data_IF_908356031338
#
_entry.id   IF_908356031338
#
_cell.length_a   1.000
_cell.length_b   1.000
_cell.length_c   1.000
_cell.angle_alpha   90.00
_cell.angle_beta   90.00
_cell.angle_gamma   90.00
#
_symmetry.space_group_name_H-M   'P 1'
#
loop_
_entity.id
_entity.type
_entity.pdbx_description
1 polymer ?
#
# COMPACT_ATOMS: atom_id res chain seq x y z
N UNK A 1 20.13 -21.77 -103.26
CA UNK A 1 21.73 -22.13 -103.11
C UNK A 1 22.72 -21.92 -101.90
N UNK A 2 22.16 -23.13 -101.35
CA UNK A 2 23.21 -24.11 -101.13
C UNK A 2 24.61 -23.65 -100.75
N UNK A 3 24.88 -23.84 -99.76
CA UNK A 3 26.17 -24.86 -98.48
C UNK A 3 26.78 -24.43 -97.73
N UNK A 4 26.33 -25.30 -96.14
CA UNK A 4 27.26 -26.62 -95.63
C UNK A 4 28.26 -25.83 -95.49
N UNK A 5 28.81 -25.87 -93.86
CA UNK A 5 29.74 -27.27 -93.30
C UNK A 5 30.00 -26.80 -92.06
N UNK A 6 29.64 -27.83 -91.23
CA UNK A 6 30.10 -28.67 -89.86
C UNK A 6 31.16 -27.98 -89.98
N UNK A 7 32.18 -27.88 -88.85
CA UNK A 7 33.28 -28.46 -88.31
C UNK A 7 32.87 -28.62 -86.79
N UNK A 8 32.76 -29.95 -86.44
CA UNK A 8 33.12 -30.02 -84.73
C UNK A 8 34.34 -30.09 -84.45
N UNK A 9 35.18 -29.34 -83.31
CA UNK A 9 36.07 -29.72 -82.58
C UNK A 9 36.27 -30.08 -81.50
N UNK A 10 36.34 -31.57 -81.63
CA UNK A 10 36.50 -32.39 -80.42
C UNK A 10 37.58 -32.04 -79.55
N UNK A 11 37.20 -31.66 -77.99
CA UNK A 11 37.98 -31.51 -77.25
C UNK A 11 38.27 -32.87 -76.57
N UNK A 12 39.89 -33.05 -75.65
CA UNK A 12 39.73 -34.39 -75.10
C UNK A 12 39.36 -34.04 -73.27
N UNK A 13 38.55 -35.34 -73.24
CA UNK A 13 37.96 -35.41 -72.02
C UNK A 13 38.38 -35.54 -70.74
N UNK A 14 40.10 -35.00 -70.55
CA UNK A 14 40.57 -35.05 -69.66
C UNK A 14 40.27 -33.48 -68.72
N UNK A 15 39.39 -32.22 -69.34
CA UNK A 15 39.66 -31.56 -68.63
C UNK A 15 38.68 -31.49 -67.08
N UNK A 16 37.46 -32.26 -67.69
CA UNK A 16 36.55 -32.18 -67.02
C UNK A 16 36.38 -32.83 -65.51
N UNK A 17 37.17 -33.71 -65.54
CA UNK A 17 37.51 -34.93 -64.34
C UNK A 17 39.00 -33.89 -62.98
N UNK A 18 39.32 -32.75 -63.73
CA UNK A 18 40.21 -32.49 -63.10
C UNK A 18 39.43 -30.91 -62.40
N UNK A 19 38.43 -30.55 -62.83
CA UNK A 19 37.50 -29.68 -62.27
C UNK A 19 36.30 -29.94 -61.62
N UNK A 20 35.87 -31.39 -61.38
CA UNK A 20 35.04 -32.09 -60.45
C UNK A 20 35.47 -32.24 -58.80
N UNK A 21 36.97 -32.71 -59.15
CA UNK A 21 38.15 -33.26 -58.04
C UNK A 21 38.19 -31.76 -56.85
N UNK A 22 38.54 -30.59 -57.70
CA UNK A 22 38.67 -29.60 -57.24
C UNK A 22 37.49 -28.64 -56.52
N UNK A 23 36.27 -29.35 -57.36
CA UNK A 23 35.38 -28.51 -56.54
C UNK A 23 34.75 -29.03 -55.10
N UNK A 24 34.82 -30.37 -55.40
CA UNK A 24 34.52 -31.50 -54.07
C UNK A 24 35.48 -31.01 -52.90
N UNK A 25 36.93 -31.17 -53.17
CA UNK A 25 37.69 -30.66 -52.14
C UNK A 25 37.27 -29.07 -51.74
N UNK A 26 37.48 -28.21 -52.26
CA UNK A 26 37.15 -26.84 -51.93
C UNK A 26 35.56 -26.80 -51.03
N UNK A 27 34.61 -27.35 -51.77
CA UNK A 27 33.46 -27.64 -50.57
C UNK A 27 33.69 -28.54 -49.68
N UNK A 28 34.10 -29.38 -49.33
CA UNK A 28 34.75 -30.14 -48.06
C UNK A 28 34.92 -28.79 -46.88
N UNK A 29 35.96 -28.18 -47.59
CA UNK A 29 36.52 -26.94 -46.48
C UNK A 29 35.48 -26.22 -46.22
N UNK A 30 34.36 -25.84 -46.68
CA UNK A 30 33.80 -25.12 -46.67
C UNK A 30 32.24 -25.42 -45.43
N UNK A 31 32.42 -27.00 -45.60
CA UNK A 31 31.51 -27.15 -44.98
C UNK A 31 32.07 -27.58 -43.44
N UNK A 32 33.47 -27.50 -43.20
CA UNK A 32 34.23 -28.50 -41.74
C UNK A 32 34.17 -26.31 -41.19
N UNK A 33 34.43 -25.82 -42.01
CA UNK A 33 34.34 -24.47 -41.20
C UNK A 33 32.98 -23.44 -40.80
N UNK A 34 31.64 -24.39 -41.54
CA UNK A 34 30.56 -23.54 -40.86
C UNK A 34 30.05 -24.57 -40.14
N UNK A 35 30.34 -26.20 -39.81
CA UNK A 35 29.86 -26.55 -38.63
C UNK A 35 30.92 -26.60 -37.46
N UNK A 36 32.42 -26.01 -37.32
CA UNK A 36 33.14 -25.01 -36.45
C UNK A 36 32.35 -23.83 -35.95
N UNK A 37 32.21 -22.91 -37.05
CA UNK A 37 30.92 -22.04 -36.84
C UNK A 37 29.76 -22.09 -36.14
N UNK A 38 28.95 -23.10 -36.29
CA UNK A 38 27.88 -23.56 -35.83
C UNK A 38 28.22 -24.00 -34.74
N UNK A 39 29.22 -24.66 -34.42
CA UNK A 39 29.36 -25.45 -32.76
C UNK A 39 29.90 -24.34 -31.97
N UNK A 40 30.62 -23.53 -32.63
CA UNK A 40 30.94 -21.95 -31.76
C UNK A 40 30.16 -21.31 -31.24
N UNK A 41 28.94 -20.97 -32.23
CA UNK A 41 27.79 -20.00 -32.09
C UNK A 41 26.72 -20.82 -30.92
N UNK A 42 26.80 -22.31 -31.01
CA UNK A 42 25.40 -22.57 -29.66
C UNK A 42 26.41 -23.01 -28.72
N UNK A 43 27.89 -22.79 -28.29
CA UNK A 43 28.73 -22.61 -27.48
C UNK A 43 28.86 -21.15 -26.83
N UNK A 44 28.60 -19.91 -27.76
CA UNK A 44 28.87 -18.71 -26.90
C UNK A 44 27.39 -18.46 -26.44
N UNK A 45 26.25 -19.21 -27.09
CA UNK A 45 24.95 -19.01 -26.92
C UNK A 45 24.33 -19.62 -25.00
N UNK A 46 24.85 -20.73 -25.06
CA UNK A 46 25.06 -21.49 -23.54
C UNK A 46 25.99 -20.75 -22.35
N UNK A 47 27.09 -19.75 -22.77
CA UNK A 47 27.67 -19.21 -21.71
C UNK A 47 26.76 -18.17 -21.12
N UNK A 48 26.00 -17.57 -21.74
CA UNK A 48 25.16 -16.16 -21.09
C UNK A 48 24.08 -17.02 -20.77
N UNK A 49 24.35 -18.27 -19.55
CA UNK A 49 23.37 -18.62 -18.58
C UNK A 49 23.16 -17.29 -17.66
N UNK A 50 22.31 -16.48 -17.66
CA UNK A 50 22.15 -15.24 -16.81
C UNK A 50 21.71 -16.03 -15.27
N UNK A 51 22.70 -15.63 -14.96
CA UNK A 51 22.63 -15.87 -13.62
C UNK A 51 21.53 -15.22 -12.94
N UNK A 52 20.18 -15.81 -12.57
CA UNK A 52 19.25 -14.80 -12.18
C UNK A 52 19.89 -14.73 -10.78
N UNK A 53 19.78 -12.92 -10.88
CA UNK A 53 20.32 -12.35 -10.11
C UNK A 53 19.62 -12.48 -8.87
N UNK A 54 20.58 -12.99 -7.43
CA UNK A 54 19.10 -13.09 -6.30
C UNK A 54 18.63 -11.60 -5.95
N UNK A 55 17.22 -11.68 -5.79
CA UNK A 55 16.80 -10.67 -5.64
C UNK A 55 16.78 -10.81 -3.64
N UNK A 56 17.18 -9.38 -3.05
CA UNK A 56 17.50 -8.31 -3.78
C UNK A 56 19.22 -8.20 -4.14
N UNK A 57 19.59 -7.71 -5.20
CA UNK A 57 20.63 -7.39 -5.58
C UNK A 57 21.22 -5.88 -5.45
N UNK A 58 20.25 -4.76 -5.16
CA UNK A 58 20.60 -3.42 -4.97
C UNK A 58 19.36 -2.86 -4.05
N UNK A 59 19.51 -1.63 -3.60
CA UNK A 59 18.92 -0.72 -3.02
C UNK A 59 17.52 -0.70 -3.14
N UNK A 60 16.60 -1.34 -2.10
CA UNK A 60 15.07 -0.89 -2.11
C UNK A 60 14.65 0.49 -1.61
N UNK A 61 13.44 1.25 -2.46
CA UNK A 61 13.00 2.42 -2.14
C UNK A 61 11.56 1.98 -1.22
N UNK A 62 11.30 2.31 -0.47
CA UNK A 62 9.73 2.44 0.35
C UNK A 62 9.54 4.38 -0.10
N UNK A 63 8.33 4.49 -0.85
CA UNK A 63 7.56 5.54 -0.87
C UNK A 63 6.79 6.33 0.03
N UNK A 64 6.89 7.28 0.63
CA UNK A 64 6.50 7.48 1.73
C UNK A 64 5.15 8.65 1.18
N UNK A 65 3.83 8.46 1.10
CA UNK A 65 3.15 10.00 0.10
C UNK A 65 2.94 11.46 1.31
N UNK A 66 3.56 11.31 2.54
CA UNK A 66 3.37 12.50 3.42
C UNK A 66 5.05 12.73 3.71
N UNK A 67 5.20 13.96 4.42
CA UNK A 67 6.38 14.52 4.77
C UNK A 67 6.98 13.90 5.91
N UNK A 68 8.30 14.28 5.94
CA UNK A 68 9.19 13.55 7.54
C UNK A 68 8.31 13.77 8.57
N UNK A 69 8.44 12.99 9.23
CA UNK A 69 8.17 12.81 10.49
C UNK A 69 6.75 12.14 10.66
N UNK A 70 6.21 12.31 9.67
CA UNK A 70 4.27 11.61 9.64
C UNK A 70 4.26 9.84 10.01
N UNK A 71 3.27 9.84 10.96
CA UNK A 71 3.19 8.07 11.35
C UNK A 71 3.64 7.04 10.10
N UNK A 72 3.37 7.54 9.07
CA UNK A 72 3.64 6.92 8.18
C UNK A 72 5.18 6.81 7.38
N UNK A 73 5.98 7.95 7.42
CA UNK A 73 7.27 7.90 7.70
C UNK A 73 8.11 7.57 8.67
N UNK A 74 8.04 7.72 9.92
CA UNK A 74 8.36 7.25 11.19
C UNK A 74 8.65 5.46 10.91
N UNK A 75 6.95 4.88 10.46
CA UNK A 75 7.03 3.59 10.47
C UNK A 75 7.62 2.74 9.28
N UNK A 76 7.74 3.72 8.13
CA UNK A 76 8.46 3.24 7.22
C UNK A 76 10.22 3.13 7.21
N UNK A 77 10.67 3.90 7.97
CA UNK A 77 11.86 4.31 8.85
C UNK A 77 12.35 3.09 9.62
N UNK A 78 11.34 3.18 10.47
CA UNK A 78 11.85 1.77 11.24
C UNK A 78 11.71 0.43 10.67
N UNK A 79 10.78 0.13 9.76
CA UNK A 79 10.97 -1.17 8.83
C UNK A 79 12.11 -1.17 8.05
N UNK A 80 12.64 -0.16 7.28
CA UNK A 80 13.69 0.12 6.50
C UNK A 80 14.83 -0.73 6.67
N UNK A 81 14.90 -0.16 8.57
CA UNK A 81 16.33 0.01 9.17
C UNK A 81 16.31 -1.87 8.93
N UNK A 82 15.34 -2.48 9.75
CA UNK A 82 15.41 -3.93 10.18
C UNK A 82 15.26 -4.66 9.27
N UNK A 83 14.44 -4.32 7.92
CA UNK A 83 14.80 -5.21 6.19
C UNK A 83 16.20 -5.24 5.82
N UNK A 84 16.59 -3.70 6.22
CA UNK A 84 18.37 -3.96 5.81
C UNK A 84 18.96 -5.46 5.85
N UNK A 85 18.87 -5.73 7.59
CA UNK A 85 19.85 -6.88 7.92
C UNK A 85 18.92 -8.54 7.33
N UNK A 86 17.89 -8.13 7.16
CA UNK A 86 17.09 -9.60 6.25
C UNK A 86 17.61 -9.82 5.20
N UNK A 87 17.41 -8.59 4.19
CA UNK A 87 17.63 -8.57 3.14
C UNK A 87 18.82 -8.34 2.47
N UNK A 88 19.91 -7.95 2.94
CA UNK A 88 21.17 -8.05 3.07
C UNK A 88 21.45 -6.81 1.95
N UNK A 89 20.32 -5.95 1.92
CA UNK A 89 20.72 -4.55 0.86
C UNK A 89 19.90 -3.10 1.20
N UNK A 90 20.37 -2.03 1.29
CA UNK A 90 19.82 -1.19 1.63
C UNK A 90 18.57 -0.91 1.33
N UNK A 91 17.59 -0.63 2.52
CA UNK A 91 16.51 0.29 2.31
C UNK A 91 16.01 1.93 2.62
N UNK A 92 15.89 2.37 1.19
CA UNK A 92 15.88 3.95 1.59
C UNK A 92 14.01 4.43 1.58
N UNK A 93 13.74 5.40 2.63
CA UNK A 93 12.86 6.01 2.62
C UNK A 93 12.79 7.41 1.67
N UNK A 94 11.83 7.44 0.70
CA UNK A 94 11.56 8.62 -0.10
C UNK A 94 10.23 9.19 0.38
N UNK A 95 10.56 10.60 0.85
CA UNK A 95 9.08 11.06 0.91
C UNK A 95 8.63 11.92 -0.63
N UNK A 96 7.48 11.44 -1.22
CA UNK A 96 6.44 12.23 -2.11
C UNK A 96 5.48 12.36 -1.70
N UNK A 97 5.23 14.01 -0.48
CA UNK A 97 3.97 13.90 -0.58
C UNK A 97 3.12 14.44 -1.87
N UNK A 98 1.81 14.73 -1.34
CA UNK A 98 0.93 15.58 -2.61
C UNK A 98 -0.65 15.11 -3.23
N UNK A 99 -1.55 14.98 -3.05
CA UNK A 99 -2.55 14.59 -3.49
C UNK A 99 -3.12 13.46 -2.49
N UNK A 100 -3.07 13.92 -1.10
CA UNK A 100 -3.68 12.91 -0.01
C UNK A 100 -2.89 11.52 -0.35
N UNK A 101 -1.43 11.68 -0.94
CA UNK A 101 -0.45 10.29 -0.72
C UNK A 101 -0.29 9.62 -2.26
N UNK A 102 -1.06 10.58 -3.14
CA UNK A 102 -1.28 10.03 -4.52
C UNK A 102 -0.30 9.69 -5.63
N UNK A 103 0.28 10.94 -5.32
CA UNK A 103 1.53 10.95 -6.02
C UNK A 103 2.72 10.16 -5.77
N UNK A 104 3.15 9.89 -4.53
CA UNK A 104 3.59 8.18 -4.22
C UNK A 104 3.23 7.17 -4.99
N UNK A 105 1.68 7.10 -4.74
CA UNK A 105 0.92 5.73 -5.21
C UNK A 105 1.08 5.67 -6.60
N UNK A 106 0.58 6.79 -7.43
CA UNK A 106 1.07 6.63 -8.90
C UNK A 106 2.62 6.30 -9.56
N UNK A 107 3.75 7.01 -8.44
CA UNK A 107 4.99 6.54 -9.14
C UNK A 107 5.02 5.34 -8.84
N UNK A 108 4.84 4.66 -7.85
CA UNK A 108 5.20 3.25 -7.55
C UNK A 108 4.34 2.33 -8.74
N UNK A 109 3.01 2.74 -8.93
CA UNK A 109 2.36 2.07 -9.91
C UNK A 109 2.79 2.05 -11.04
N UNK A 110 3.27 3.11 -11.54
CA UNK A 110 4.17 2.88 -12.96
C UNK A 110 5.30 2.67 -12.69
N UNK A 111 5.95 2.18 -11.53
CA UNK A 111 7.81 1.69 -11.40
C UNK A 111 7.67 -0.04 -12.34
N UNK A 112 9.41 0.16 -12.36
CA UNK A 112 9.11 -1.37 -12.83
C UNK A 112 8.92 -2.40 -11.46
N UNK A 113 8.19 -3.34 -12.04
CA UNK A 113 7.15 -4.31 -10.70
C UNK A 113 8.80 -5.61 -10.46
N UNK A 114 9.49 -4.94 -10.36
CA UNK A 114 10.77 -5.98 -9.70
C UNK A 114 11.21 -5.79 -8.19
N UNK A 115 10.13 -5.15 -7.22
CA UNK A 115 10.24 -5.21 -6.36
C UNK A 115 11.00 -4.10 -5.45
N UNK A 116 11.72 -3.50 -6.35
CA UNK A 116 12.90 -2.39 -5.81
C UNK A 116 11.78 -1.29 -5.08
N UNK A 117 10.61 -1.03 -5.84
CA UNK A 117 9.96 0.58 -5.69
C UNK A 117 8.37 0.05 -4.81
N UNK A 118 8.62 0.02 -3.20
CA UNK A 118 7.36 0.02 -2.44
C UNK A 118 7.03 0.94 -2.28
N UNK A 119 5.58 0.97 -1.98
CA UNK A 119 4.77 1.90 -1.58
C UNK A 119 4.37 1.89 -0.17
N UNK A 120 4.10 2.68 0.65
CA UNK A 120 3.66 3.21 2.21
C UNK A 120 2.36 3.75 1.74
N UNK A 121 1.07 2.76 2.06
CA UNK A 121 -0.40 3.12 1.77
C UNK A 121 -0.95 3.36 3.15
N UNK A 122 -1.80 4.15 3.13
CA UNK A 122 -2.88 4.79 4.05
C UNK A 122 -3.99 4.33 3.91
N UNK A 123 -5.14 4.76 4.72
CA UNK A 123 -6.28 4.75 4.31
C UNK A 123 -6.84 5.95 3.25
N UNK A 124 -6.05 7.04 3.39
CA UNK A 124 -6.41 8.06 2.52
C UNK A 124 -6.17 7.47 0.71
N UNK A 125 -5.31 6.54 0.71
CA UNK A 125 -5.23 5.80 -0.40
C UNK A 125 -6.61 4.86 -0.94
N UNK A 126 -7.23 4.43 -0.09
CA UNK A 126 -8.67 3.77 -0.75
C UNK A 126 -9.44 5.13 -0.70
N UNK A 127 -9.70 6.16 0.26
CA UNK A 127 -10.64 6.90 0.46
C UNK A 127 -10.50 8.33 -0.51
N UNK A 128 -9.13 8.88 -1.25
CA UNK A 128 -8.88 9.66 -1.92
C UNK A 128 -9.86 9.32 -3.60
N UNK A 129 -9.31 7.93 -3.88
CA UNK A 129 -9.95 7.36 -4.90
C UNK A 129 -11.18 7.63 -5.82
N UNK A 130 -12.41 7.35 -4.31
CA UNK A 130 -13.48 7.13 -4.14
C UNK A 130 -14.12 8.70 -4.22
N UNK A 131 -13.53 9.30 -3.59
CA UNK A 131 -14.19 10.44 -3.54
C UNK A 131 -13.68 11.74 -4.25
N UNK A 132 -12.89 11.13 -5.68
CA UNK A 132 -11.81 12.03 -6.38
C UNK A 132 -13.15 11.31 -7.86
N UNK A 133 -13.43 10.26 -7.74
CA UNK A 133 -13.49 9.16 -8.91
C UNK A 133 -12.58 8.98 -9.99
N UNK A 134 -11.17 8.96 -8.84
CA UNK A 134 -10.29 8.08 -9.86
C UNK A 134 -10.15 6.89 -10.88
N UNK A 135 -9.89 6.99 -11.80
CA UNK A 135 -9.19 5.50 -12.32
C UNK A 135 -8.98 4.54 -11.35
N UNK A 136 -7.30 5.09 -10.62
CA UNK A 136 -6.45 4.77 -9.68
C UNK A 136 -7.65 3.60 -8.84
N UNK A 137 -6.78 2.41 -8.58
CA UNK A 137 -7.38 1.43 -7.58
C UNK A 137 -6.54 0.84 -6.98
N UNK A 138 -6.26 1.22 -5.78
CA UNK A 138 -5.30 0.40 -4.78
C UNK A 138 -4.87 -0.97 -4.80
N UNK A 139 -6.03 -1.57 -4.77
CA UNK A 139 -5.79 -3.17 -5.23
C UNK A 139 -5.94 -4.05 -6.25
N UNK A 140 -5.98 -3.26 -7.32
CA UNK A 140 -5.82 -3.46 -8.98
C UNK A 140 -4.38 -2.80 -9.53
N UNK A 141 -3.78 -1.70 -8.76
CA UNK A 141 -2.84 -0.72 -9.37
C UNK A 141 -1.41 -1.31 -8.71
N UNK A 142 -1.79 -2.14 -7.07
CA UNK A 142 -0.56 -2.16 -6.69
C UNK A 142 -0.63 -3.86 -5.72
N UNK A 143 0.22 -4.27 -5.66
CA UNK A 143 0.33 -5.83 -5.34
C UNK A 143 0.63 -5.71 -3.48
N UNK A 144 -0.57 -6.05 -2.58
CA UNK A 144 -0.16 -6.30 -1.25
C UNK A 144 0.99 -6.95 -0.45
N UNK A 145 2.19 -6.55 -0.07
CA UNK A 145 3.31 -7.23 0.91
C UNK A 145 2.71 -7.72 1.79
N UNK A 146 2.27 -6.27 3.45
CA UNK A 146 1.55 -6.94 4.30
C UNK A 146 1.07 -5.19 5.04
N UNK A 147 0.02 -5.75 6.02
CA UNK A 147 -1.10 -4.68 6.75
C UNK A 147 0.67 -4.52 7.69
N UNK A 148 0.48 -3.39 8.23
CA UNK A 148 1.47 -2.80 9.03
C UNK A 148 1.07 -2.77 10.36
N UNK A 149 0.21 -1.83 10.63
CA UNK A 149 -0.42 -1.42 11.72
C UNK A 149 -1.53 -0.69 11.60
N UNK A 150 -1.81 -0.10 12.55
CA UNK A 150 -3.56 1.12 12.67
C UNK A 150 -2.79 2.03 13.77
N UNK A 151 -3.02 3.19 13.09
CA UNK A 151 -3.54 4.14 14.82
C UNK A 151 -4.74 4.40 14.84
N UNK A 152 -4.93 4.32 16.43
CA UNK A 152 -6.36 3.65 16.55
C UNK A 152 -6.79 5.37 16.63
N UNK A 153 -8.28 5.25 15.93
CA UNK A 153 -9.40 6.49 16.94
C UNK A 153 -10.18 5.79 18.04
N UNK A 154 -10.27 7.25 18.57
CA UNK A 154 -11.22 6.27 19.51
C UNK A 154 -12.07 7.93 19.73
N UNK A 155 -13.41 7.41 20.23
CA UNK A 155 -14.77 8.22 20.41
C UNK A 155 -14.57 8.73 21.84
N UNK A 156 -14.57 10.18 22.13
CA UNK A 156 -14.65 10.38 23.09
C UNK A 156 -15.61 11.85 23.33
N UNK A 157 -16.34 12.12 24.24
CA UNK A 157 -17.27 13.14 24.27
C UNK A 157 -16.41 13.97 25.48
N UNK A 158 -17.32 15.52 25.66
CA UNK A 158 -17.15 16.46 26.44
C UNK A 158 -17.76 15.90 28.23
N UNK A 159 -17.33 16.48 29.29
CA UNK A 159 -18.10 15.92 30.08
C UNK A 159 -19.56 16.32 30.77
N UNK A 160 -19.98 17.22 29.91
CA UNK A 160 -21.26 18.10 30.16
C UNK A 160 -22.26 16.77 28.93
N UNK A 161 -22.01 15.84 28.53
CA UNK A 161 -22.61 15.03 27.71
C UNK A 161 -23.55 14.01 28.62
N UNK A 162 -24.21 13.99 28.89
CA UNK A 162 -24.71 12.58 29.97
C UNK A 162 -25.00 11.85 29.64
N UNK A 163 -23.92 10.96 28.80
CA UNK A 163 -23.90 9.49 28.35
C UNK A 163 -22.30 9.32 28.68
N UNK A 164 -22.38 7.99 29.60
CA UNK A 164 -21.40 7.59 30.17
C UNK A 164 -20.63 5.90 29.11
N UNK A 165 -21.42 5.90 28.26
CA UNK A 165 -21.26 4.90 27.47
C UNK A 165 -21.87 4.54 26.12
N UNK A 166 -21.45 3.56 24.89
CA UNK A 166 -21.83 4.27 23.83
C UNK A 166 -23.09 3.97 23.47
N UNK A 167 -24.43 2.96 24.25
CA UNK A 167 -25.43 2.54 24.12
C UNK A 167 -26.39 4.47 24.71
N UNK A 168 -25.76 4.72 25.83
CA UNK A 168 -26.68 6.05 26.27
C UNK A 168 -26.22 6.86 24.75
N UNK A 169 -25.14 6.83 24.78
CA UNK A 169 -24.30 8.09 23.78
C UNK A 169 -25.52 7.77 22.73
N UNK A 170 -26.05 6.89 21.79
CA UNK A 170 -26.52 6.23 20.91
C UNK A 170 -28.07 6.53 20.82
N UNK A 171 -28.60 6.43 22.03
CA UNK A 171 -30.13 6.80 22.57
C UNK A 171 -30.00 8.46 22.37
N UNK A 172 -28.81 9.17 23.08
CA UNK A 172 -28.90 10.63 23.08
C UNK A 172 -28.80 10.90 21.56
N UNK A 173 -28.21 10.40 20.64
CA UNK A 173 -28.06 10.73 19.32
C UNK A 173 -29.33 10.54 18.41
N UNK A 174 -30.09 9.94 19.02
CA UNK A 174 -31.48 9.65 18.27
C UNK A 174 -32.56 10.15 18.87
N UNK A 175 -32.50 10.64 20.34
CA UNK A 175 -33.58 11.40 20.36
C UNK A 175 -33.62 13.05 20.86
N UNK A 176 -32.41 13.30 20.75
CA UNK A 176 -32.13 14.39 20.72
C UNK A 176 -30.55 14.99 20.38
N UNK A 177 -30.98 14.95 18.84
CA UNK A 177 -29.38 14.79 17.84
C UNK A 177 -28.77 16.85 18.50
N UNK A 178 -29.65 17.42 18.40
CA UNK A 178 -29.25 19.12 18.28
C UNK A 178 -28.90 19.09 19.65
N UNK A 179 -28.46 18.45 20.36
CA UNK A 179 -27.65 18.48 21.62
C UNK A 179 -26.20 17.74 21.25
N UNK A 180 -25.63 17.32 20.25
CA UNK A 180 -24.75 16.92 19.69
C UNK A 180 -23.71 17.18 18.57
N UNK A 181 -22.91 17.60 18.82
CA UNK A 181 -22.11 18.15 17.84
C UNK A 181 -20.53 17.46 17.55
N UNK A 182 -20.64 17.15 16.50
CA UNK A 182 -19.21 16.59 16.25
C UNK A 182 -18.29 17.73 15.76
N UNK A 183 -16.94 17.31 16.41
CA UNK A 183 -15.75 18.17 15.86
C UNK A 183 -15.01 17.91 15.05
N UNK A 184 -14.62 17.53 13.59
CA UNK A 184 -13.80 17.05 12.95
C UNK A 184 -12.79 17.67 12.42
N UNK A 185 -11.47 16.81 11.96
CA UNK A 185 -10.18 17.98 11.71
C UNK A 185 -10.18 18.53 10.77
N UNK A 186 -11.25 18.36 10.00
CA UNK A 186 -11.43 19.07 8.33
C UNK A 186 -12.50 18.21 7.55
N UNK A 187 -13.40 18.45 6.64
CA UNK A 187 -14.33 17.69 5.60
C UNK A 187 -13.44 16.41 4.71
N UNK A 188 -13.67 15.20 4.76
CA UNK A 188 -12.82 14.26 3.91
C UNK A 188 -11.80 13.86 4.51
N UNK A 189 -11.68 13.68 6.13
CA UNK A 189 -10.41 13.31 7.12
C UNK A 189 -10.99 12.18 7.40
N UNK A 190 -10.18 11.26 8.36
CA UNK A 190 -10.88 10.31 8.97
C UNK A 190 -11.64 10.71 9.81
N UNK A 191 -11.79 11.26 10.84
CA UNK A 191 -12.39 12.34 11.93
C UNK A 191 -13.54 12.29 11.82
N UNK A 192 -13.73 12.75 10.47
CA UNK A 192 -15.32 13.08 9.50
C UNK A 192 -15.75 11.85 9.09
N UNK A 193 -15.29 10.95 8.47
CA UNK A 193 -15.49 9.66 7.80
C UNK A 193 -15.84 8.89 9.51
N UNK A 194 -15.52 8.99 10.42
CA UNK A 194 -15.76 8.00 11.49
C UNK A 194 -17.21 8.87 12.25
N UNK A 195 -17.25 9.96 11.91
CA UNK A 195 -18.34 10.64 12.43
C UNK A 195 -19.60 9.54 11.08
N UNK A 196 -19.44 9.93 9.89
CA UNK A 196 -20.57 9.29 8.91
C UNK A 196 -20.51 8.29 9.23
N UNK A 197 -19.46 7.17 9.46
CA UNK A 197 -19.86 6.05 9.82
C UNK A 197 -20.98 5.64 11.12
N UNK A 198 -20.64 6.60 12.22
CA UNK A 198 -21.01 6.35 13.49
C UNK A 198 -22.72 7.10 12.81
N UNK A 199 -22.73 8.28 12.52
CA UNK A 199 -23.94 8.68 11.70
C UNK A 199 -25.17 7.32 11.55
N UNK A 200 -24.19 7.17 10.30
CA UNK A 200 -24.83 5.38 9.17
C UNK A 200 -25.37 4.38 10.16
N UNK A 201 -24.45 4.02 11.13
CA UNK A 201 -24.70 2.74 12.10
C UNK A 201 -25.73 3.19 12.95
N UNK A 202 -25.21 4.17 13.81
CA UNK A 202 -26.38 4.84 14.78
C UNK A 202 -28.07 5.06 14.23
N UNK A 203 -28.17 5.39 13.07
CA UNK A 203 -29.17 6.20 12.41
C UNK A 203 -29.52 7.27 13.29
N UNK A 204 -28.33 7.82 13.00
CA UNK A 204 -28.32 9.39 13.94
C UNK A 204 -28.13 10.84 12.79
N UNK A 205 -28.06 11.95 12.77
CA UNK A 205 -28.22 12.31 11.60
C UNK A 205 -27.47 14.07 12.51
N UNK A 206 -25.96 13.39 13.10
CA UNK A 206 -25.78 14.53 14.24
C UNK A 206 -24.72 15.52 12.98
N UNK A 207 -24.65 16.43 13.21
CA UNK A 207 -24.22 17.83 12.86
C UNK A 207 -22.37 17.85 12.54
N UNK A 208 -21.54 18.24 11.84
CA UNK A 208 -20.22 17.93 11.99
C UNK A 208 -19.75 19.52 11.51
N UNK A 209 -18.72 19.58 12.60
CA UNK A 209 -17.98 20.87 12.16
C UNK A 209 -16.63 21.22 11.94
N UNK A 210 -15.96 21.15 10.68
CA UNK A 210 -15.11 20.94 10.04
C UNK A 210 -13.63 22.41 10.73
N UNK A 211 -12.90 21.86 10.78
CA UNK A 211 -11.98 22.66 11.24
C UNK A 211 -11.10 22.52 10.63
N UNK A 212 -10.70 23.67 9.89
CA UNK A 212 -9.61 24.18 8.67
C UNK A 212 -8.27 24.04 9.56
N UNK A 213 -8.00 24.29 10.88
CA UNK A 213 -6.71 24.40 11.28
C UNK A 213 -6.81 22.89 11.76
N UNK A 214 -7.52 22.31 11.31
CA UNK A 214 -7.23 20.57 11.96
C UNK A 214 -7.40 20.18 13.42
N UNK A 215 -6.71 19.04 13.74
CA UNK A 215 -7.40 18.72 15.05
C UNK A 215 -6.90 19.53 16.11
N UNK A 216 -5.78 19.68 16.44
CA UNK A 216 -5.41 20.70 17.38
C UNK A 216 -6.25 21.96 17.83
N UNK A 217 -6.98 22.40 16.58
CA UNK A 217 -8.31 23.02 16.58
C UNK A 217 -9.53 22.49 17.11
N UNK A 218 -9.82 21.49 17.03
CA UNK A 218 -10.87 20.65 16.77
C UNK A 218 -11.06 20.03 18.63
N UNK A 219 -9.63 19.79 19.31
CA UNK A 219 -9.86 19.18 20.26
C UNK A 219 -9.51 20.52 21.50
N UNK A 220 -9.26 21.20 20.83
CA UNK A 220 -9.65 22.55 22.03
C UNK A 220 -10.88 23.04 22.16
N UNK A 221 -11.56 23.44 21.20
CA UNK A 221 -12.98 23.27 20.80
C UNK A 221 -13.72 22.48 21.80
N UNK A 222 -13.94 21.07 21.40
CA UNK A 222 -14.09 20.22 22.27
C UNK A 222 -14.18 20.52 23.97
N UNK A 223 -12.25 20.61 24.43
CA UNK A 223 -11.99 20.54 25.75
C UNK A 223 -13.02 22.15 26.05
N UNK A 224 -13.39 22.81 25.41
CA UNK A 224 -14.47 24.41 25.91
C UNK A 224 -15.74 23.74 25.58
N UNK A 225 -15.97 22.53 25.28
CA UNK A 225 -17.82 22.12 24.86
C UNK A 225 -18.55 23.10 23.67
N UNK A 226 -17.53 23.80 23.15
CA UNK A 226 -18.24 24.36 21.74
C UNK A 226 -18.30 22.96 20.97
N UNK A 227 -18.06 21.99 20.99
CA UNK A 227 -18.67 20.76 20.33
C UNK A 227 -18.43 19.81 21.18
N UNK A 228 -19.41 18.73 20.99
CA UNK A 228 -19.96 17.52 22.28
C UNK A 228 -18.95 16.71 22.29
N UNK A 229 -18.67 15.91 21.23
CA UNK A 229 -18.06 14.64 20.79
C UNK A 229 -16.91 14.66 19.57
N UNK A 230 -15.93 14.05 19.45
CA UNK A 230 -15.30 13.56 18.08
C UNK A 230 -14.75 12.39 18.34
N UNK A 231 -13.98 11.80 16.85
CA UNK A 231 -13.22 10.54 16.77
C UNK A 231 -12.17 11.55 16.58
N UNK A 232 -11.03 10.88 17.29
CA UNK A 232 -9.69 11.54 16.69
C UNK A 232 -8.44 10.22 17.00
N UNK A 233 -6.99 10.49 17.16
CA UNK A 233 -6.24 9.74 17.06
C UNK A 233 -6.36 9.46 18.88
N UNK A 234 -5.90 8.21 19.12
CA UNK A 234 -5.85 8.00 20.97
C UNK A 234 -4.86 8.89 21.07
N UNK A 235 -3.38 8.61 20.80
CA UNK A 235 -2.46 9.18 21.23
C UNK A 235 -2.32 10.64 21.74
N UNK A 236 -3.28 11.53 21.31
CA UNK A 236 -3.13 13.26 21.22
C UNK A 236 -4.40 12.92 22.26
N UNK A 237 -5.75 12.49 22.59
CA UNK A 237 -6.71 12.73 23.45
C UNK A 237 -6.75 11.51 24.45
N UNK A 238 -5.55 10.77 24.50
CA UNK A 238 -5.22 9.79 25.62
C UNK A 238 -4.83 10.80 26.99
N UNK A 239 -3.80 11.77 26.57
CA UNK A 239 -3.68 12.81 27.88
C UNK A 239 -4.88 13.76 28.68
N UNK A 240 -5.88 14.02 27.78
CA UNK A 240 -6.91 14.53 28.59
C UNK A 240 -7.97 13.64 28.85
N UNK A 241 -8.50 12.40 28.92
CA UNK A 241 -8.97 11.44 29.09
C UNK A 241 -8.11 11.19 30.29
N UNK A 242 -6.75 11.03 30.57
CA UNK A 242 -6.31 10.84 31.72
C UNK A 242 -6.74 11.73 32.83
N UNK A 243 -7.06 13.15 32.54
CA UNK A 243 -7.15 13.81 33.55
C UNK A 243 -8.82 14.30 33.68
N UNK A 244 -9.42 13.72 33.29
CA UNK A 244 -10.75 13.49 33.03
C UNK A 244 -11.41 14.70 32.38
N UNK A 245 -10.92 15.59 31.58
CA UNK A 245 -11.00 16.24 30.75
C UNK A 245 -12.51 16.13 29.43
N UNK A 246 -11.92 14.77 28.86
CA UNK A 246 -13.02 14.61 28.13
C UNK A 246 -12.93 12.35 28.73
N UNK A 247 -14.30 12.18 28.42
CA UNK A 247 -14.49 10.81 28.59
C UNK A 247 -14.38 10.48 27.50
N UNK A 248 -13.70 8.72 27.26
CA UNK A 248 -13.55 7.97 26.17
C UNK A 248 -14.65 6.86 26.15
N UNK A 249 -15.34 6.94 25.18
CA UNK A 249 -16.73 5.47 25.31
C UNK A 249 -15.79 4.43 24.24
N UNK A 250 -15.47 4.26 23.20
CA UNK A 250 -14.35 3.70 22.37
C UNK A 250 -14.02 4.09 21.40
N UNK A 251 -13.06 2.81 21.51
CA UNK A 251 -11.92 2.85 20.60
C UNK A 251 -12.38 2.14 18.65
N UNK A 252 -12.29 2.70 17.93
CA UNK A 252 -13.54 2.74 16.58
C UNK A 252 -11.97 1.70 15.64
N UNK A 253 -11.45 0.86 16.45
CA UNK A 253 -11.16 -0.40 15.86
C UNK A 253 -11.38 -1.43 16.11
N UNK A 254 -10.92 -2.76 15.74
CA UNK A 254 -11.61 -4.58 15.97
C UNK A 254 -10.58 -4.44 17.26
N UNK A 255 -9.90 -4.01 17.79
CA UNK A 255 -9.08 -4.53 19.38
C UNK A 255 -8.55 -2.94 19.66
N UNK A 256 -8.54 -3.71 20.92
CA UNK A 256 -8.22 -2.24 21.96
C UNK A 256 -6.92 -1.58 21.88
N UNK A 257 -6.91 -0.56 21.95
CA UNK A 257 -5.38 0.46 22.00
C UNK A 257 -4.69 0.01 23.08
N UNK A 258 -3.41 -0.28 22.52
CA UNK A 258 -2.63 -0.41 23.80
C UNK A 258 -2.08 0.76 24.48
N UNK A 259 -2.59 1.94 23.74
CA UNK A 259 -2.58 3.28 24.70
C UNK A 259 -3.79 3.75 25.11
N UNK A 260 -5.04 2.96 25.28
CA UNK A 260 -6.64 3.36 26.11
C UNK A 260 -6.68 1.34 26.44
N UNK A 261 -6.19 0.60 27.35
CA UNK A 261 -6.49 -0.75 26.93
C UNK A 261 -7.70 -1.14 27.98
N UNK A 262 -7.95 -0.23 28.48
CA UNK A 262 -9.70 -0.10 29.33
C UNK A 262 -10.91 0.48 28.58
N UNK A 263 -10.43 1.02 27.78
CA UNK A 263 -11.40 1.45 26.67
C UNK A 263 -12.18 0.79 25.74
N UNK A 264 -13.17 0.22 26.21
CA UNK A 264 -13.95 -0.99 24.93
C UNK A 264 -14.00 -0.43 23.88
N UNK A 265 -13.64 -1.48 22.32
CA UNK A 265 -13.75 -1.14 20.98
C UNK A 265 -15.19 -0.52 20.84
N UNK A 266 -15.66 -0.51 19.40
CA UNK A 266 -17.35 -0.24 19.08
C UNK A 266 -18.16 -1.16 19.63
N UNK A 267 -17.33 -2.49 18.70
CA UNK A 267 -17.70 -3.55 18.47
C UNK A 267 -18.41 -4.39 19.99
N UNK A 268 -17.08 -4.36 21.10
CA UNK A 268 -17.39 -4.40 22.56
C UNK A 268 -18.36 -4.01 22.74
N UNK A 269 -18.65 -2.70 22.85
CA UNK A 269 -19.85 -1.33 23.12
C UNK A 269 -20.77 -1.69 22.50
N UNK A 270 -21.12 -2.47 21.74
CA UNK A 270 -22.49 -2.89 21.22
C UNK A 270 -22.79 -2.26 19.43
N UNK A 271 -21.77 -1.60 18.92
CA UNK A 271 -21.75 -1.65 17.27
C UNK A 271 -20.67 -1.90 16.50
N UNK A 272 -21.18 -3.34 16.78
CA UNK A 272 -20.27 -4.37 15.68
C UNK A 272 -19.85 -4.05 14.13
N UNK A 273 -18.64 -4.45 13.34
CA UNK A 273 -17.86 -3.73 12.41
C UNK A 273 -18.02 -2.38 12.24
N UNK A 274 -17.40 -1.67 13.78
CA UNK A 274 -16.90 -0.14 13.62
C UNK A 274 -16.11 -0.30 13.10
N UNK A 275 -15.11 -0.02 12.35
CA UNK A 275 -13.60 0.02 11.77
C UNK A 275 -13.34 1.15 11.14
N UNK A 276 -12.49 2.53 11.82
CA UNK A 276 -12.16 3.61 11.21
C UNK A 276 -10.64 4.10 11.48
N UNK A 277 -9.87 3.18 12.06
CA UNK A 277 -8.65 3.37 12.58
C UNK A 277 -7.48 3.87 10.50
N UNK A 278 -6.63 4.37 11.35
CA UNK A 278 -5.88 4.57 10.17
C UNK A 278 -4.54 3.90 10.13
N UNK A 279 -5.29 3.07 8.81
CA UNK A 279 -3.79 2.06 8.74
C UNK A 279 -3.23 1.96 7.99
N UNK A 280 -2.24 1.63 8.05
CA UNK A 280 -0.62 1.38 7.34
C UNK A 280 -0.50 0.38 6.86
N UNK A 281 0.01 0.41 5.53
CA UNK A 281 0.81 -0.86 4.71
C UNK A 281 1.58 -0.93 3.64
N UNK A 282 2.44 -2.31 3.46
CA UNK A 282 3.18 -1.79 2.53
C UNK A 282 2.99 -2.74 1.18
N UNK A 283 2.73 -1.86 -0.11
CA UNK A 283 2.28 -2.52 -1.19
C UNK A 283 4.12 -2.59 -2.80
N UNK A 284 3.81 -2.95 -3.56
CA UNK A 284 4.65 -3.39 -4.69
C UNK A 284 4.22 -2.81 -6.05
N UNK A 285 4.41 -2.66 -7.16
CA UNK A 285 3.70 -2.67 -8.68
C UNK A 285 2.85 -4.10 -8.45
N UNK A 286 1.90 -3.91 -9.54
CA UNK A 286 0.46 -5.00 -9.51
C UNK A 286 1.27 -6.71 -9.86
N UNK A 287 2.43 -5.99 -10.84
CA UNK A 287 2.70 -7.29 -11.66
C UNK A 287 4.07 -7.57 -10.94
N UNK A 288 4.61 -7.33 -9.39
CA UNK A 288 5.43 -7.89 -8.35
C UNK A 288 5.55 -9.37 -8.88
N UNK A 289 6.76 -10.23 -9.02
CA UNK A 289 6.70 -11.52 -9.13
C UNK A 289 6.48 -12.23 -7.66
N UNK A 290 5.70 -13.17 -7.54
CA UNK A 290 5.36 -13.45 -6.42
C UNK A 290 6.15 -13.97 -5.27
N UNK A 291 7.38 -14.64 -5.72
CA UNK A 291 8.47 -15.09 -5.37
C UNK A 291 8.87 -13.50 -4.30
N UNK A 292 9.20 -12.65 -5.13
CA UNK A 292 9.71 -11.45 -4.27
C UNK A 292 8.62 -11.20 -3.52
N UNK A 293 7.20 -10.87 -3.93
CA UNK A 293 6.28 -10.41 -3.09
C UNK A 293 6.50 -11.10 -1.75
N UNK A 294 6.55 -12.34 -1.59
CA UNK A 294 6.63 -13.22 -0.44
C UNK A 294 7.77 -13.37 0.47
N UNK A 295 8.90 -12.65 -0.47
CA UNK A 295 10.29 -12.53 0.37
C UNK A 295 10.38 -11.17 0.87
N UNK A 296 9.63 -10.35 0.31
CA UNK A 296 9.56 -8.74 1.39
C UNK A 296 8.59 -9.03 2.37
N UNK A 297 7.39 -9.38 2.04
CA UNK A 297 6.48 -9.90 3.43
C UNK A 297 7.28 -10.55 4.36
N UNK A 298 8.38 -11.57 4.43
CA UNK A 298 8.73 -12.09 5.16
C UNK A 298 9.79 -11.01 6.27
N UNK A 299 9.89 -10.74 5.54
CA UNK A 299 11.18 -9.37 5.72
C UNK A 299 10.21 -8.35 6.24
N UNK A 300 9.25 -7.82 6.21
CA UNK A 300 8.59 -7.11 6.69
C UNK A 300 7.88 -7.57 8.50
N UNK A 301 7.24 -8.87 8.03
CA UNK A 301 6.62 -9.19 9.02
C UNK A 301 7.53 -9.83 10.41
N UNK A 302 8.77 -10.06 10.09
CA UNK A 302 9.97 -10.18 10.98
C UNK A 302 10.69 -8.75 11.41
N UNK A 303 10.44 -7.77 10.39
CA UNK A 303 10.96 -6.71 11.31
C UNK A 303 10.01 -5.93 12.27
N UNK A 304 8.70 -6.36 12.14
CA UNK A 304 7.04 -5.82 12.98
C UNK A 304 7.64 -6.34 13.79
N UNK A 305 7.51 -7.97 14.11
CA UNK A 305 8.16 -8.77 15.35
C UNK A 305 9.26 -8.43 16.09
N UNK A 306 10.08 -7.49 15.70
CA UNK A 306 11.31 -7.50 16.23
C UNK A 306 10.53 -6.06 17.46
N UNK A 307 11.32 -6.83 18.41
CA UNK A 307 11.33 -5.89 19.99
C UNK A 307 11.49 -4.41 19.91
N UNK A 308 12.77 -3.92 19.03
CA UNK A 308 12.90 -2.50 18.50
C UNK A 308 11.47 -1.94 17.93
N UNK A 309 11.35 -2.63 16.85
CA UNK A 309 10.12 -1.97 15.99
C UNK A 309 8.91 -1.94 17.03
N UNK A 310 8.82 -2.93 18.05
CA UNK A 310 7.13 -2.74 18.73
C UNK A 310 8.05 -2.15 19.84
N UNK A 311 8.72 -1.54 20.44
CA UNK A 311 8.56 -0.84 21.74
C UNK A 311 8.31 0.70 20.91
N UNK A 312 9.04 0.90 19.85
CA UNK A 312 8.97 1.94 18.78
C UNK A 312 7.69 2.30 18.27
N UNK A 313 6.50 1.45 17.97
CA UNK A 313 5.33 1.60 17.83
C UNK A 313 4.56 1.76 18.51
N UNK A 314 4.62 1.21 19.90
CA UNK A 314 4.43 1.42 21.65
C UNK A 314 4.27 2.87 21.77
N UNK A 315 5.16 3.50 21.64
CA UNK A 315 5.62 4.76 22.11
C UNK A 315 4.87 6.12 20.77
N UNK A 316 5.00 5.19 19.29
CA UNK A 316 4.15 6.24 18.54
C UNK A 316 2.79 6.25 18.59
N UNK A 317 1.91 4.71 19.39
CA UNK A 317 0.47 4.94 19.45
C UNK A 317 0.13 3.78 18.72
N UNK A 318 1.27 3.17 17.50
CA UNK A 318 0.49 2.55 16.51
C UNK A 318 0.52 1.24 17.42
N UNK A 319 -0.33 0.42 16.69
CA UNK A 319 -0.87 -0.87 16.74
C UNK A 319 -0.67 -2.09 16.34
N UNK A 320 0.31 -2.45 16.65
CA UNK A 320 0.88 -3.86 15.46
C UNK A 320 -0.18 -4.79 14.73
N UNK A 321 -0.34 -4.58 13.32
CA UNK A 321 -1.66 -5.56 12.82
C UNK A 321 -0.86 -6.89 12.25
N UNK A 322 0.50 -6.97 11.43
CA UNK A 322 1.28 -7.94 10.86
C UNK A 322 -0.02 -8.63 10.00
N UNK A 323 0.26 -9.52 8.97
CA UNK A 323 -0.14 -10.14 8.01
C UNK A 323 0.61 -10.11 6.60
N UNK A 324 -0.48 -11.31 6.05
CA UNK A 324 0.32 -11.67 4.52
C UNK A 324 -0.09 -11.38 3.47
N UNK A 325 0.55 -11.28 2.20
CA UNK A 325 0.08 -10.51 0.81
C UNK A 325 -1.74 -10.87 0.45
N UNK A 326 -2.10 -11.85 0.88
CA UNK A 326 -3.86 -12.62 0.78
C UNK A 326 -4.91 -12.23 1.56
N UNK A 327 -4.25 -11.72 3.13
CA UNK A 327 -4.99 -11.36 4.37
C UNK A 327 -4.91 -9.44 3.91
N UNK A 328 -3.91 -9.05 3.43
CA UNK A 328 -3.84 -7.42 2.82
C UNK A 328 -4.96 -7.13 2.14
N UNK A 329 -4.78 -7.95 1.02
CA UNK A 329 -6.01 -7.75 -0.05
C UNK A 329 -7.10 -8.23 0.26
N UNK A 330 -7.60 -9.00 0.84
CA UNK A 330 -9.15 -9.15 1.39
C UNK A 330 -9.40 -7.82 2.83
N UNK A 331 -8.22 -7.52 3.62
CA UNK A 331 -8.75 -5.94 3.76
C UNK A 331 -8.59 -5.18 2.98
N UNK A 332 -7.53 -4.60 1.80
CA UNK A 332 -8.15 -3.35 0.89
C UNK A 332 -9.86 -3.34 0.37
N UNK A 333 -9.73 -4.89 -0.43
CA UNK A 333 -11.18 -4.99 -0.76
C UNK A 333 -12.56 -4.50 0.30
N UNK A 334 -12.55 -4.92 1.39
CA UNK A 334 -12.99 -4.55 2.55
C UNK A 334 -13.77 -3.30 2.91
N UNK A 335 -12.28 -2.85 2.99
CA UNK A 335 -12.17 -1.19 3.55
C UNK A 335 -12.53 -0.33 1.93
N UNK A 336 -12.08 -0.61 0.58
CA UNK A 336 -12.88 -0.13 -0.30
C UNK A 336 -14.20 -0.33 -0.01
N UNK A 337 -14.86 -1.77 -0.54
CA UNK A 337 -16.44 -1.67 -0.07
C UNK A 337 -17.05 -0.21 0.98
N UNK A 338 -16.05 -1.02 1.86
CA UNK A 338 -17.19 -0.12 3.37
C UNK A 338 -17.10 1.52 3.25
N UNK A 339 -16.03 1.95 2.56
CA UNK A 339 -16.05 3.27 2.66
C UNK A 339 -16.47 4.13 0.82
N UNK A 340 -16.66 3.38 0.44
CA UNK A 340 -17.83 3.49 -0.86
C UNK A 340 -19.27 3.56 -0.25
N UNK A 341 -19.24 2.72 0.55
CA UNK A 341 -21.17 2.65 0.84
C UNK A 341 -20.88 3.94 2.12
N UNK A 342 -20.54 4.11 2.84
CA UNK A 342 -20.30 5.33 3.93
C UNK A 342 -20.37 6.81 3.12
N UNK A 343 -19.26 6.74 1.95
CA UNK A 343 -19.48 8.33 1.48
C UNK A 343 -20.15 8.57 0.43
N UNK A 344 -21.04 7.19 -0.34
CA UNK A 344 -22.05 7.75 -0.76
C UNK A 344 -23.30 8.17 0.21
N UNK A 345 -23.72 7.29 1.26
CA UNK A 345 -24.60 7.26 2.17
C UNK A 345 -24.70 9.11 2.76
N UNK A 346 -23.34 9.37 3.33
CA UNK A 346 -23.19 10.80 3.32
C UNK A 346 -23.18 12.05 2.36
N UNK A 347 -23.58 11.57 1.20
CA UNK A 347 -23.36 12.32 0.21
C UNK A 347 -22.01 13.29 -0.61
N UNK A 348 -21.01 12.44 0.10
CA UNK A 348 -19.32 12.83 -0.12
C UNK A 348 -19.05 12.16 -1.43
N UNK A 349 -19.75 11.90 -2.33
CA UNK A 349 -18.94 11.75 -3.66
C UNK A 349 -19.31 13.41 -4.65
N UNK A 350 -17.57 13.30 -4.54
CA UNK A 350 -17.42 14.79 -5.44
C UNK A 350 -18.67 13.91 -7.09
N UNK A 351 -19.42 14.68 -7.02
CA UNK A 351 -20.04 14.81 -8.85
C UNK A 351 -18.99 15.54 -9.95
#
# INVERSE_FOLDING_TARGET
>A
MALTRKDQLDWPDTDRRHQATHREEVMGRYRWLRDICLAGALGVAAAFGASAETYPSHSIKIFVGFGPASSADVLARLLAKQMESKLNQPVVVENRPGNSSMVAADAVARAPPDGYALFMATIANTLNPIETESSFNLGKDLAPIALLGVVPNVLVVHPSVPATNLEELIQLARTKPDSLIFGTSGAGTASHLAAELFNGKAGSKLLAVHYAGGSSQAVNDLLAGRTTLMFNVAATLAPHVAAGALRAIAVAQPRRSGIMPDVPTMDEAGMPGFDAGIWMGLLAPAKTPPDVVDKLSAAVNDALNSDVVQAALKQQGIDPLGGGPSEFSKFIAADIEKWTSVLAAAGLKRQ
#
